data_IF_573470836912
#
_entry.id   IF_573470836912
#
_cell.length_a   1.000
_cell.length_b   1.000
_cell.length_c   1.000
_cell.angle_alpha   90.00
_cell.angle_beta   90.00
_cell.angle_gamma   90.00
#
_symmetry.space_group_name_H-M   'P 1'
#
loop_
_entity.id
_entity.type
_entity.pdbx_description
1 polymer ?
#
# COMPACT_ATOMS: atom_id res chain seq x y z
N UNK A 1 -13.68 -12.39 -0.60
CA UNK A 1 -13.35 -12.40 -1.99
C UNK A 1 -14.31 -10.86 -2.01
N UNK A 2 -12.94 -9.63 -2.50
CA UNK A 2 -13.37 -8.30 -3.29
C UNK A 2 -14.17 -8.61 -4.27
N UNK A 3 -15.34 -7.41 -4.42
CA UNK A 3 -16.32 -7.13 -5.43
C UNK A 3 -15.17 -6.82 -6.25
N UNK A 4 -15.31 -7.30 -8.10
CA UNK A 4 -14.41 -6.81 -9.22
C UNK A 4 -14.85 -5.24 -9.34
N UNK A 5 -15.56 -4.74 -9.04
CA UNK A 5 -15.98 -3.22 -8.92
C UNK A 5 -15.31 -2.50 -8.01
N UNK A 6 -15.02 -3.16 -6.79
CA UNK A 6 -14.50 -1.98 -6.02
C UNK A 6 -12.74 -2.27 -5.82
N UNK A 7 -12.89 -3.53 -5.89
CA UNK A 7 -10.94 -3.40 -6.76
C UNK A 7 -10.98 -2.74 -7.48
N UNK A 8 -11.19 -2.74 -9.09
CA UNK A 8 -11.14 -1.25 -10.15
C UNK A 8 -11.25 0.03 -9.52
N UNK A 9 -12.03 0.33 -8.64
CA UNK A 9 -12.04 1.51 -8.24
C UNK A 9 -11.00 1.73 -7.41
N UNK A 10 -10.81 0.79 -6.55
CA UNK A 10 -9.62 0.75 -5.31
C UNK A 10 -8.22 1.32 -6.17
N UNK A 11 -7.95 0.63 -7.46
CA UNK A 11 -6.95 1.07 -8.60
C UNK A 11 -6.95 2.89 -8.89
N UNK A 12 -7.90 2.43 -9.51
CA UNK A 12 -8.55 3.91 -9.75
C UNK A 12 -8.23 4.95 -8.70
N UNK A 13 -8.83 5.16 -7.76
CA UNK A 13 -8.18 5.88 -6.68
C UNK A 13 -6.78 6.10 -6.58
N UNK A 14 -5.79 4.84 -5.98
CA UNK A 14 -4.53 4.73 -6.06
C UNK A 14 -3.91 5.53 -7.25
N UNK A 15 -4.45 5.47 -8.45
CA UNK A 15 -3.65 5.69 -9.58
C UNK A 15 -3.78 7.64 -9.40
N UNK A 16 -5.10 8.34 -9.05
CA UNK A 16 -5.23 9.29 -8.86
C UNK A 16 -4.24 9.98 -8.06
N UNK A 17 -4.39 8.84 -6.60
CA UNK A 17 -3.66 9.35 -5.61
C UNK A 17 -1.92 9.72 -6.04
N UNK A 18 -1.73 8.81 -7.08
CA UNK A 18 -0.45 8.93 -6.92
C UNK A 18 0.55 10.01 -8.34
N UNK A 19 -0.57 10.28 -8.95
CA UNK A 19 -0.45 11.13 -10.19
C UNK A 19 -0.59 12.85 -8.93
N UNK A 20 -1.44 12.93 -8.39
CA UNK A 20 -1.39 13.75 -7.78
C UNK A 20 -0.51 14.34 -6.46
N UNK A 21 0.04 13.23 -5.88
CA UNK A 21 0.57 13.05 -4.68
C UNK A 21 1.73 12.31 -4.29
N UNK A 22 2.51 12.09 -6.00
CA UNK A 22 3.47 11.32 -5.73
C UNK A 22 4.73 11.24 -4.88
N UNK A 23 5.08 9.82 -4.34
CA UNK A 23 5.73 9.51 -2.98
C UNK A 23 7.20 9.01 -3.65
N UNK A 24 7.87 9.23 -2.51
CA UNK A 24 9.45 9.15 -2.65
C UNK A 24 9.75 7.73 -3.42
N UNK A 25 10.42 7.83 -4.64
CA UNK A 25 11.12 6.47 -5.27
C UNK A 25 12.57 5.73 -3.88
N UNK A 26 12.50 4.68 -3.87
CA UNK A 26 12.95 4.18 -2.75
C UNK A 26 14.29 3.19 -3.83
N UNK A 27 15.69 3.30 -3.71
CA UNK A 27 16.17 2.02 -3.74
C UNK A 27 16.33 0.80 -3.42
N UNK A 28 16.37 -0.80 -4.13
CA UNK A 28 15.99 -1.82 -3.30
C UNK A 28 16.74 -1.59 -1.65
N UNK A 29 17.81 -1.60 -1.66
CA UNK A 29 18.27 -1.59 -0.09
C UNK A 29 17.69 -0.49 0.27
N UNK A 30 17.26 0.83 0.44
CA UNK A 30 16.19 1.79 1.00
C UNK A 30 15.11 1.23 1.44
N UNK A 31 14.23 0.41 1.01
CA UNK A 31 13.45 0.02 0.36
C UNK A 31 13.34 -1.12 1.73
N UNK A 32 14.58 -2.04 1.36
CA UNK A 32 14.40 -2.89 2.38
C UNK A 32 14.65 -2.82 3.90
N UNK A 33 15.17 -1.98 4.10
CA UNK A 33 15.52 -1.17 5.64
C UNK A 33 14.12 -0.75 5.99
N UNK A 34 13.51 0.36 5.53
CA UNK A 34 12.32 1.00 5.13
C UNK A 34 11.24 0.23 5.57
N UNK A 35 11.09 -1.19 4.70
CA UNK A 35 9.98 -2.02 5.33
C UNK A 35 10.16 -2.61 6.57
N UNK A 36 11.71 -2.96 7.15
CA UNK A 36 12.29 -3.69 8.68
C UNK A 36 11.62 -2.39 9.57
N UNK A 37 11.68 -1.24 9.30
CA UNK A 37 11.68 -0.42 10.33
C UNK A 37 9.97 -0.17 10.58
N UNK A 38 9.44 -0.41 9.12
CA UNK A 38 7.88 -0.55 9.56
C UNK A 38 7.30 -1.64 10.43
N UNK A 39 7.63 -2.87 9.52
CA UNK A 39 7.43 -4.05 10.28
C UNK A 39 7.60 -3.80 12.30
N UNK A 40 8.53 -3.96 11.98
CA UNK A 40 8.53 -3.46 14.09
C UNK A 40 8.22 -2.81 14.57
N UNK A 41 7.49 -1.68 13.69
CA UNK A 41 7.03 -0.57 14.49
C UNK A 41 5.41 -0.88 14.53
N UNK A 42 5.07 -1.86 13.71
CA UNK A 42 3.55 -2.32 13.39
C UNK A 42 3.55 -3.90 14.25
N UNK A 43 4.75 -4.53 14.75
CA UNK A 43 4.63 -5.78 15.42
C UNK A 43 4.27 -6.97 14.01
N UNK A 44 4.75 -6.96 13.19
CA UNK A 44 4.75 -7.27 11.85
C UNK A 44 6.05 -8.41 11.68
N UNK A 45 5.57 -9.54 10.81
CA UNK A 45 7.15 -10.52 10.39
C UNK A 45 7.70 -9.80 9.28
N UNK A 46 8.71 -9.76 8.73
CA UNK A 46 9.25 -8.68 8.03
C UNK A 46 9.03 -9.70 6.46
N UNK A 47 8.77 -9.05 5.33
CA UNK A 47 8.24 -9.97 4.16
C UNK A 47 9.39 -9.72 3.13
N UNK A 48 9.99 -10.55 2.93
CA UNK A 48 10.69 -10.90 1.77
C UNK A 48 10.81 -10.21 0.91
N UNK A 49 11.40 -8.63 0.31
CA UNK A 49 11.65 -8.07 -0.60
C UNK A 49 12.42 -8.40 -1.89
N UNK A 50 12.26 -8.90 -2.85
CA UNK A 50 12.90 -9.18 -4.33
C UNK A 50 12.49 -8.23 -5.32
N UNK A 51 13.33 -8.06 -6.45
CA UNK A 51 13.28 -7.68 -7.57
C UNK A 51 13.11 -8.69 -8.37
N UNK A 52 11.85 -9.04 -9.55
CA UNK A 52 11.09 -10.24 -10.13
C UNK A 52 11.15 -9.29 -11.09
N UNK A 53 11.32 -9.59 -12.31
CA UNK A 53 10.49 -9.58 -13.90
C UNK A 53 8.84 -9.75 -13.74
N UNK A 54 7.94 -8.79 -13.60
CA UNK A 54 6.67 -8.96 -13.85
C UNK A 54 5.99 -8.35 -14.62
N UNK A 55 4.95 -8.96 -15.22
CA UNK A 55 3.63 -8.28 -16.37
C UNK A 55 4.12 -6.55 -16.19
N UNK A 56 3.87 -6.54 -17.82
CA UNK A 56 4.62 -4.66 -17.92
C UNK A 56 3.70 -3.61 -16.80
N UNK A 57 2.28 -4.25 -16.32
CA UNK A 57 1.46 -3.17 -15.36
C UNK A 57 1.52 -3.41 -14.50
N UNK A 58 2.33 -4.36 -13.73
CA UNK A 58 2.34 -4.67 -12.53
C UNK A 58 3.70 -4.40 -11.78
N UNK A 59 3.17 -3.71 -11.10
CA UNK A 59 4.45 -2.65 -9.67
C UNK A 59 5.04 -3.02 -8.92
N UNK A 60 4.21 -4.38 -8.55
CA UNK A 60 4.67 -5.08 -7.04
C UNK A 60 3.31 -6.53 -7.03
N UNK A 61 3.67 -7.13 -6.21
CA UNK A 61 3.09 -8.22 -6.16
C UNK A 61 3.39 -8.63 -4.96
N UNK A 62 2.42 -8.89 -3.49
CA UNK A 62 2.62 -9.18 -2.17
C UNK A 62 2.03 -10.89 -2.73
N UNK A 63 2.92 -11.68 -2.45
CA UNK A 63 2.42 -13.75 -2.03
C UNK A 63 2.62 -13.92 -0.69
N UNK A 64 1.49 -14.37 -0.17
CA UNK A 64 1.31 -14.56 1.47
C UNK A 64 1.84 -16.07 1.73
N UNK A 65 2.13 -16.86 0.72
CA UNK A 65 2.39 -18.11 0.91
C UNK A 65 3.58 -17.99 1.55
N UNK A 66 4.69 -17.09 0.99
CA UNK A 66 5.92 -17.02 0.57
C UNK A 66 6.24 -15.55 2.16
N UNK A 67 5.75 -15.09 2.30
CA UNK A 67 5.68 -13.66 2.85
C UNK A 67 6.60 -13.14 2.37
N UNK A 68 6.45 -12.58 1.23
CA UNK A 68 7.37 -11.90 0.21
C UNK A 68 6.88 -11.23 -0.41
N UNK A 69 7.21 -9.74 -0.76
CA UNK A 69 6.89 -8.86 -2.20
C UNK A 69 7.71 -8.33 -2.91
N UNK A 70 7.10 -9.37 -4.09
CA UNK A 70 8.10 -8.91 -5.55
C UNK A 70 7.92 -7.37 -6.04
N UNK A 71 8.70 -7.11 -5.95
CA UNK A 71 8.79 -5.86 -6.84
C UNK A 71 9.07 -5.96 -8.23
N UNK A 72 8.38 -5.10 -9.43
CA UNK A 72 8.73 -5.17 -10.87
C UNK A 72 9.95 -4.46 -11.48
N UNK A 73 11.41 -4.16 -11.16
CA UNK A 73 12.29 -3.75 -11.51
C UNK A 73 13.04 -3.29 -9.44
N UNK A 74 14.14 -2.46 -10.21
CA UNK A 74 15.13 -1.92 -8.93
C UNK A 74 14.23 -0.95 -8.05
N UNK A 75 13.43 0.29 -8.03
CA UNK A 75 12.84 0.98 -7.84
C UNK A 75 11.44 1.47 -7.18
N UNK A 76 10.70 0.76 -6.18
CA UNK A 76 9.58 1.34 -5.82
C UNK A 76 9.15 2.55 -5.15
N UNK A 77 7.99 2.85 -5.35
CA UNK A 77 7.69 4.07 -4.52
C UNK A 77 7.46 3.66 -2.91
N UNK A 78 7.51 5.23 -2.20
CA UNK A 78 6.73 4.23 -0.52
C UNK A 78 5.74 3.81 -0.72
N UNK A 79 4.59 4.27 -1.67
CA UNK A 79 3.02 4.22 -1.55
C UNK A 79 3.13 2.41 -2.27
N UNK A 80 3.65 2.47 -3.46
CA UNK A 80 3.89 0.54 -3.65
C UNK A 80 4.35 -0.28 -2.66
N UNK A 81 5.18 -0.11 -1.39
CA UNK A 81 5.77 -0.83 -0.72
C UNK A 81 4.33 -1.02 0.46
N UNK A 82 3.77 0.30 0.50
CA UNK A 82 3.18 0.10 1.46
C UNK A 82 1.19 -0.26 0.78
N UNK A 83 0.94 -0.30 -0.19
CA UNK A 83 -0.32 -1.14 -0.85
C UNK A 83 0.42 -2.66 -0.19
N UNK A 84 1.75 -3.15 -1.14
CA UNK A 84 1.48 -5.23 -0.67
C UNK A 84 1.56 -5.14 0.74
N UNK A 85 2.43 -4.16 1.95
CA UNK A 85 2.00 -4.14 2.79
C UNK A 85 0.96 -4.33 3.39
N UNK A 86 -0.13 -3.93 2.92
CA UNK A 86 -1.83 -3.60 3.67
C UNK A 86 -2.11 -5.03 2.84
N UNK A 87 -1.53 -5.60 2.54
CA UNK A 87 -2.46 -6.61 1.68
C UNK A 87 -1.65 -7.83 2.65
N UNK A 88 -0.70 -8.04 2.90
CA UNK A 88 -0.23 -8.96 3.86
C UNK A 88 -0.60 -8.89 5.53
N UNK A 89 -0.88 -7.61 5.60
CA UNK A 89 -1.29 -7.37 7.30
C UNK A 89 -3.00 -7.34 7.16
N UNK A 90 -3.92 -7.21 6.13
CA UNK A 90 -5.52 -7.58 6.53
C UNK A 90 -5.36 -9.03 6.15
N UNK A 91 -6.60 -9.70 6.54
CA UNK A 91 -6.82 -10.79 6.81
C UNK A 91 -7.40 -11.26 5.64
N UNK A 92 -8.21 -10.34 4.76
CA UNK A 92 -8.93 -10.98 3.62
C UNK A 92 -8.06 -10.92 2.12
N UNK A 93 -6.54 -10.39 2.12
CA UNK A 93 -5.82 -10.05 1.24
C UNK A 93 -6.24 -9.00 0.42
N UNK A 94 -7.77 -9.04 0.15
CA UNK A 94 -8.27 -7.98 -1.16
C UNK A 94 -8.11 -6.70 -0.74
N UNK A 95 -8.86 -5.72 -1.68
CA UNK A 95 -9.26 -4.56 -1.69
C UNK A 95 -10.48 -3.88 -1.07
N UNK A 96 -10.57 -4.90 0.08
CA UNK A 96 -11.88 -4.55 0.57
C UNK A 96 -11.46 -3.08 2.23
N UNK A 97 -12.97 -3.00 2.84
CA UNK A 97 -12.62 -1.81 3.80
C UNK A 97 -11.17 -1.87 4.75
N UNK A 98 -10.95 -3.12 4.88
CA UNK A 98 -10.32 -3.16 6.26
C UNK A 98 -8.18 -2.58 5.42
N UNK A 99 -8.42 -3.15 4.13
CA UNK A 99 -7.13 -2.55 3.53
C UNK A 99 -7.10 -1.01 2.82
N UNK A 100 -7.89 -0.85 2.67
CA UNK A 100 -7.80 0.83 2.22
C UNK A 100 -7.87 1.66 3.47
N UNK A 101 -8.59 0.87 4.47
CA UNK A 101 -7.59 1.88 5.95
C UNK A 101 -6.48 1.29 6.17
N UNK A 102 -6.22 0.01 6.22
CA UNK A 102 -4.41 0.26 6.76
C UNK A 102 -3.28 0.80 5.77
N UNK A 103 -3.77 0.67 4.22
CA UNK A 103 -3.16 1.77 3.72
C UNK A 103 -3.07 3.26 3.92
N UNK A 104 -4.52 4.01 4.34
CA UNK A 104 -4.28 5.01 4.54
C UNK A 104 -3.36 5.49 6.04
N UNK A 105 -3.71 4.19 7.22
CA UNK A 105 -3.23 4.46 8.15
C UNK A 105 -1.33 3.77 8.09
N UNK A 106 -1.48 3.50 7.10
CA UNK A 106 0.63 3.51 6.86
C UNK A 106 0.68 4.71 6.38
N UNK A 107 0.09 5.34 5.05
CA UNK A 107 0.44 6.46 4.29
C UNK A 107 0.27 7.40 5.65
N UNK A 108 -0.20 7.81 6.58
CA UNK A 108 -0.03 9.00 7.79
C UNK A 108 1.24 9.05 8.49
N UNK A 109 1.13 7.69 9.10
CA UNK A 109 2.35 7.05 9.91
C UNK A 109 3.82 6.93 9.17
N UNK A 110 3.88 6.96 8.20
CA UNK A 110 5.43 6.47 7.26
C UNK A 110 5.56 7.28 6.56
N UNK A 111 4.46 8.49 5.80
CA UNK A 111 4.90 9.41 4.35
C UNK A 111 4.09 10.85 5.06
N UNK A 112 2.87 11.11 5.41
CA UNK A 112 2.38 12.05 5.88
C UNK A 112 1.08 12.06 6.05
N UNK A 113 1.02 13.17 7.17
CA UNK A 113 -0.70 13.34 7.63
C UNK A 113 -1.80 13.46 6.28
N UNK A 114 -0.83 14.78 5.25
CA UNK A 114 -1.19 14.91 3.81
C UNK A 114 -1.85 14.26 3.11
N UNK A 115 -0.65 13.48 2.71
CA UNK A 115 -0.96 12.51 1.41
C UNK A 115 -2.47 11.35 2.02
N UNK A 116 -2.17 11.01 3.50
CA UNK A 116 -3.19 9.58 3.98
C UNK A 116 -4.60 10.52 4.26
N UNK A 117 -4.83 12.15 4.11
CA UNK A 117 -5.90 12.57 4.06
C UNK A 117 -6.55 12.62 2.64
N UNK A 118 -5.75 13.15 1.82
CA UNK A 118 -6.04 13.24 0.29
C UNK A 118 -6.34 11.75 -0.37
N UNK A 119 -5.44 10.75 0.45
CA UNK A 119 -6.58 9.12 -0.27
C UNK A 119 -7.54 8.92 0.25
N UNK A 120 -7.56 9.21 1.60
CA UNK A 120 -8.70 8.98 2.50
C UNK A 120 -9.99 9.55 1.88
N UNK A 121 -9.66 10.52 1.74
CA UNK A 121 -10.54 11.96 0.10
C UNK A 121 -10.95 11.48 -0.70
N UNK A 122 -10.19 10.90 -1.42
CA UNK A 122 -10.66 10.42 -2.83
C UNK A 122 -11.27 8.61 -2.46
N UNK A 123 -10.90 7.68 -1.58
CA UNK A 123 -11.72 6.68 -1.86
C UNK A 123 -13.18 6.77 -0.78
N UNK A 124 -13.61 7.75 -0.01
CA UNK A 124 -14.94 8.84 0.39
C UNK A 124 -15.58 8.95 -0.81
N UNK A 125 -15.01 9.97 -1.60
CA UNK A 125 -15.90 10.26 -2.86
C UNK A 125 -15.74 9.72 -4.04
N UNK A 126 -15.28 8.40 -4.36
CA UNK A 126 -15.31 7.32 -4.95
C UNK A 126 -16.31 6.31 -3.99
N UNK A 127 -17.60 6.41 -3.18
CA UNK A 127 -18.06 5.67 -2.45
C UNK A 127 -17.05 4.59 -2.19
N UNK A 128 -15.83 4.26 -1.96
CA UNK A 128 -15.39 2.92 -1.25
C UNK A 128 -15.39 3.44 0.54
N UNK A 129 -15.37 2.68 0.86
CA UNK A 129 -15.56 2.32 2.67
C UNK A 129 -13.90 2.51 3.11
N UNK A 130 -13.72 3.11 3.98
CA UNK A 130 -12.98 3.13 4.37
C UNK A 130 -13.19 3.61 6.28
N UNK A 131 -12.44 3.30 6.85
CA UNK A 131 -12.72 4.25 8.47
C UNK A 131 -12.57 5.56 9.02
N UNK A 132 -13.39 5.73 9.59
CA UNK A 132 -13.11 7.40 9.92
C UNK A 132 -11.80 8.18 9.94
N UNK A 133 -11.63 9.04 8.87
CA UNK A 133 -9.71 9.83 9.33
C UNK A 133 -9.81 10.46 10.61
N UNK A 134 -9.55 9.94 11.70
CA UNK A 134 -9.13 10.84 12.85
C UNK A 134 -8.21 11.51 12.97
N UNK A 135 -8.14 12.78 13.38
CA UNK A 135 -7.04 13.56 13.25
C UNK A 135 -6.02 12.84 14.70
N UNK A 136 -6.11 12.48 15.59
CA UNK A 136 -6.02 12.24 17.03
C UNK A 136 -5.15 10.68 16.79
N UNK A 137 -5.37 10.40 15.85
CA UNK A 137 -3.83 8.79 16.21
C UNK A 137 -2.28 8.81 15.43
#
# INVERSE_FOLDING_TARGET
MSDPTEVALTYEVEQKFAEAMPTRTLLMSEASTWLRDICEQEDLDVPHLDSHALPRRTEAVAIAETWCILINGVAPTQHTILHELAHLSCANKGHGKEFRTQLVSYIRRYVSLEHAAHLHSLFTSAQLSVEPFSATR
#
